data_IF_148762929470
#
_entry.id   IF_148762929470
#
_cell.length_a   1.000
_cell.length_b   1.000
_cell.length_c   1.000
_cell.angle_alpha   90.00
_cell.angle_beta   90.00
_cell.angle_gamma   90.00
#
_symmetry.space_group_name_H-M   'P 1'
#
loop_
_entity.id
_entity.type
_entity.pdbx_description
1 polymer ?
#
# COMPACT_ATOMS: atom_id res chain seq x y z
N UNK A 1 12.66 -29.07 42.23
CA UNK A 1 13.60 -29.36 40.84
C UNK A 1 13.11 -27.56 40.61
N UNK A 2 13.77 -26.57 41.05
CA UNK A 2 13.99 -25.57 39.90
C UNK A 2 13.62 -25.62 38.26
N UNK A 3 12.42 -24.48 37.82
CA UNK A 3 12.23 -24.51 36.42
C UNK A 3 13.45 -23.82 36.15
N UNK A 4 13.54 -24.73 34.50
CA UNK A 4 15.23 -24.43 34.20
C UNK A 4 15.07 -23.10 33.04
N UNK A 5 13.67 -22.65 32.78
CA UNK A 5 13.71 -21.70 31.84
C UNK A 5 13.51 -20.08 33.16
N UNK A 6 14.12 -18.92 32.79
CA UNK A 6 14.19 -17.45 33.37
C UNK A 6 12.72 -16.92 32.96
N UNK A 7 12.53 -16.59 34.53
CA UNK A 7 11.47 -15.24 33.56
C UNK A 7 11.32 -14.79 32.96
N UNK A 8 10.40 -13.86 32.37
CA UNK A 8 10.38 -13.23 31.30
C UNK A 8 11.14 -11.97 31.20
N UNK A 9 11.53 -11.11 30.54
CA UNK A 9 12.03 -9.83 31.38
C UNK A 9 10.85 -8.48 31.41
N UNK A 10 11.07 -7.96 32.21
CA UNK A 10 10.21 -6.43 31.68
C UNK A 10 10.47 -5.81 30.37
N UNK A 11 9.28 -5.24 30.16
CA UNK A 11 9.42 -4.77 28.70
C UNK A 11 10.30 -3.34 28.56
N UNK A 12 10.91 -3.15 30.02
CA UNK A 12 11.57 -1.29 30.17
C UNK A 12 11.45 -1.34 31.83
N UNK A 13 12.87 -0.70 31.91
CA UNK A 13 12.42 -0.07 33.67
C UNK A 13 11.15 0.75 34.18
N UNK A 14 9.98 1.08 33.21
CA UNK A 14 9.00 1.49 33.56
C UNK A 14 7.59 0.64 33.06
N UNK A 15 8.10 -0.90 32.81
CA UNK A 15 6.82 -1.84 32.23
C UNK A 15 6.48 -1.24 30.88
N UNK A 16 7.03 -0.56 30.47
CA UNK A 16 6.01 -0.32 29.10
C UNK A 16 7.15 -0.38 27.85
N UNK A 17 6.38 -0.71 26.53
CA UNK A 17 7.36 -0.67 25.39
C UNK A 17 7.56 0.84 24.97
N UNK A 18 8.99 1.37 24.71
CA UNK A 18 9.00 2.50 23.71
C UNK A 18 7.93 2.50 22.49
N UNK A 19 7.67 3.70 21.97
CA UNK A 19 7.21 3.80 20.56
C UNK A 19 8.07 3.22 19.89
N UNK A 20 7.93 2.98 18.50
CA UNK A 20 8.17 2.71 17.19
C UNK A 20 8.53 4.49 16.71
N UNK A 21 9.46 5.45 16.82
CA UNK A 21 9.33 6.27 16.06
C UNK A 21 8.65 6.23 14.55
N UNK A 22 9.55 5.30 14.01
CA UNK A 22 9.15 4.89 12.69
C UNK A 22 7.77 4.93 12.42
N UNK A 23 6.92 3.45 12.98
CA UNK A 23 5.77 3.72 13.08
C UNK A 23 5.00 5.53 13.24
N UNK A 24 5.73 6.26 14.53
CA UNK A 24 4.74 7.29 14.79
C UNK A 24 5.02 8.00 13.47
N UNK A 25 6.34 8.43 13.06
CA UNK A 25 6.60 9.34 12.00
C UNK A 25 5.36 8.64 10.51
N UNK A 26 5.35 7.70 10.55
CA UNK A 26 4.13 7.37 9.35
C UNK A 26 2.67 7.63 9.96
N UNK A 27 2.67 7.62 10.84
CA UNK A 27 1.40 7.86 11.33
C UNK A 27 1.27 9.30 11.48
N UNK A 28 1.86 10.44 11.75
CA UNK A 28 2.17 11.60 11.90
C UNK A 28 1.74 12.49 10.06
N UNK A 29 2.61 11.44 8.94
CA UNK A 29 2.80 11.88 7.73
C UNK A 29 1.29 11.33 6.99
N UNK A 30 0.66 10.17 7.70
CA UNK A 30 -0.95 9.86 7.20
C UNK A 30 -1.77 11.03 7.59
N UNK A 31 -1.77 11.08 9.13
CA UNK A 31 -2.71 11.86 9.43
C UNK A 31 -2.90 13.41 9.57
N UNK A 32 -1.48 13.97 8.79
CA UNK A 32 -1.16 15.18 8.21
C UNK A 32 -1.86 15.42 7.17
N UNK A 33 -1.33 14.33 6.25
CA UNK A 33 -2.13 14.62 4.77
C UNK A 33 -3.82 14.13 4.54
N UNK A 34 -4.06 13.04 5.52
CA UNK A 34 -5.70 13.26 5.99
C UNK A 34 -6.70 14.62 6.17
N UNK A 35 -6.05 15.55 7.35
CA UNK A 35 -6.51 16.04 7.92
C UNK A 35 -6.24 17.40 7.32
N UNK A 36 -5.12 17.91 6.40
CA UNK A 36 -4.91 19.07 5.08
C UNK A 36 -5.42 18.63 4.11
N UNK A 37 -5.83 17.65 3.63
CA UNK A 37 -6.33 16.93 2.08
C UNK A 37 -7.13 18.57 2.26
N UNK A 38 -7.44 18.64 0.46
CA UNK A 38 -8.00 19.46 -0.02
C UNK A 38 -9.75 18.85 -0.17
N UNK A 39 -10.63 20.09 0.17
CA UNK A 39 -12.26 19.41 0.16
C UNK A 39 -12.91 19.08 -1.13
N UNK A 40 -12.22 18.49 -2.06
CA UNK A 40 -12.56 18.35 -3.20
C UNK A 40 -13.33 16.70 -3.03
N UNK A 41 -14.42 16.89 -4.07
CA UNK A 41 -15.46 15.90 -3.95
C UNK A 41 -16.23 15.63 -2.67
N UNK A 42 -16.35 16.44 -1.61
CA UNK A 42 -17.29 16.62 -0.92
C UNK A 42 -17.20 15.12 0.00
N UNK A 43 -18.22 14.67 0.64
CA UNK A 43 -18.74 13.67 1.40
C UNK A 43 -18.71 12.20 0.71
N UNK A 44 -18.32 12.72 -0.54
CA UNK A 44 -17.72 11.18 -1.34
C UNK A 44 -16.72 10.92 -1.86
N UNK A 45 -15.63 11.94 -1.70
CA UNK A 45 -14.38 11.58 -1.74
C UNK A 45 -13.78 10.61 -0.73
N UNK A 46 -12.99 9.49 -1.50
CA UNK A 46 -12.31 8.39 -0.47
C UNK A 46 -11.03 9.21 -0.56
N UNK A 47 -10.55 8.88 0.86
CA UNK A 47 -8.70 8.89 1.13
C UNK A 47 -8.67 7.46 1.09
N UNK A 48 -7.31 7.20 0.28
CA UNK A 48 -6.99 6.08 -0.07
C UNK A 48 -5.51 6.16 0.72
N UNK A 49 -5.04 5.24 1.34
CA UNK A 49 -3.42 5.10 1.50
C UNK A 49 -3.11 3.50 1.41
N UNK A 50 -1.88 3.84 0.39
CA UNK A 50 -1.85 2.35 0.10
C UNK A 50 -0.16 2.70 -0.01
N UNK A 51 0.31 0.97 0.37
CA UNK A 51 2.48 0.88 0.35
C UNK A 51 1.90 0.24 -1.02
N UNK A 52 2.93 0.54 -1.30
CA UNK A 52 3.84 -0.09 -3.15
C UNK A 52 5.31 -0.89 -2.75
N UNK A 53 4.83 -1.74 -3.10
CA UNK A 53 6.62 -2.41 -3.21
C UNK A 53 7.66 -2.29 -4.23
N UNK A 54 8.68 -2.13 -4.47
CA UNK A 54 9.27 -1.53 -5.61
C UNK A 54 11.10 -1.06 -5.57
N UNK A 55 11.03 -0.60 -6.35
CA UNK A 55 12.73 0.22 -6.66
C UNK A 55 13.00 1.61 -6.19
N UNK A 56 13.51 2.15 -5.08
CA UNK A 56 14.18 3.53 -5.22
C UNK A 56 15.58 3.86 -5.91
N UNK A 57 15.42 4.67 -7.42
CA UNK A 57 16.23 4.80 -8.01
C UNK A 57 16.61 6.18 -8.21
N UNK A 58 18.29 6.02 -8.47
CA UNK A 58 18.69 7.96 -7.89
C UNK A 58 18.45 7.69 -9.92
N UNK A 59 17.57 9.29 -10.11
CA UNK A 59 17.56 9.70 -11.54
C UNK A 59 18.84 9.43 -12.53
N UNK A 60 19.83 10.20 -12.08
CA UNK A 60 21.09 10.68 -12.72
C UNK A 60 21.58 9.08 -12.99
N UNK A 61 22.17 8.31 -12.04
CA UNK A 61 22.54 6.63 -12.62
C UNK A 61 21.61 5.93 -13.21
N UNK A 62 20.39 5.95 -12.47
CA UNK A 62 19.54 4.64 -12.99
C UNK A 62 19.50 3.44 -11.55
N UNK A 63 20.86 3.40 -10.88
CA UNK A 63 20.92 2.47 -10.22
C UNK A 63 19.69 2.65 -8.60
N UNK A 64 19.47 1.43 -8.89
CA UNK A 64 19.22 1.17 -7.04
C UNK A 64 19.77 2.36 -5.89
N UNK A 65 19.23 3.04 -5.19
CA UNK A 65 19.58 4.13 -4.12
C UNK A 65 20.50 3.02 -3.33
N UNK A 66 21.58 3.71 -3.01
CA UNK A 66 22.35 3.33 -1.94
C UNK A 66 23.13 4.97 -0.62
N UNK A 67 22.41 4.56 -0.06
CA UNK A 67 22.63 5.28 1.37
C UNK A 67 23.58 4.69 2.44
N UNK A 68 24.31 5.79 3.47
CA UNK A 68 25.49 5.64 4.23
C UNK A 68 24.42 4.98 5.67
N UNK A 69 23.29 4.34 5.54
CA UNK A 69 22.30 3.87 6.36
C UNK A 69 22.70 2.40 6.70
N UNK A 70 22.24 1.79 7.62
CA UNK A 70 22.31 0.47 7.78
C UNK A 70 20.29 -0.63 7.83
N UNK A 71 19.48 0.48 8.37
CA UNK A 71 18.21 0.01 8.44
C UNK A 71 17.41 0.85 7.64
N UNK A 72 15.99 -0.08 7.38
CA UNK A 72 14.51 0.72 6.81
C UNK A 72 14.92 1.87 7.29
N UNK A 73 14.59 3.01 6.55
CA UNK A 73 15.02 4.63 6.58
C UNK A 73 13.69 5.28 5.77
N UNK A 74 13.26 6.15 6.87
CA UNK A 74 12.27 6.72 5.85
C UNK A 74 12.96 7.87 5.38
N UNK A 75 12.99 8.36 4.18
CA UNK A 75 13.35 9.33 3.05
C UNK A 75 13.02 11.07 3.39
N UNK A 76 13.52 11.51 3.63
CA UNK A 76 12.93 13.13 3.53
C UNK A 76 12.25 13.40 2.43
N UNK A 77 11.16 13.65 1.83
CA UNK A 77 10.49 14.24 1.17
C UNK A 77 11.17 15.23 -0.22
N UNK A 78 11.39 14.78 -1.24
CA UNK A 78 12.43 15.89 -2.07
C UNK A 78 13.36 16.24 -1.59
N UNK A 79 14.58 15.29 -0.52
CA UNK A 79 15.78 15.38 -0.57
C UNK A 79 16.63 14.57 -0.56
N UNK A 80 16.36 14.17 -2.15
CA UNK A 80 16.85 13.24 -3.00
C UNK A 80 16.11 13.16 -4.65
N UNK A 81 16.89 13.72 -5.49
CA UNK A 81 15.98 13.38 -6.81
C UNK A 81 16.26 11.59 -6.79
N UNK A 82 14.63 11.25 -6.85
CA UNK A 82 15.17 9.54 -7.23
C UNK A 82 13.87 9.46 -7.73
N UNK A 83 13.43 8.31 -8.45
CA UNK A 83 12.19 7.59 -8.92
C UNK A 83 11.85 6.57 -8.53
N UNK A 84 10.81 6.03 -8.13
CA UNK A 84 10.73 4.67 -7.37
C UNK A 84 9.86 3.86 -8.62
N UNK A 85 10.12 2.90 -8.87
CA UNK A 85 10.01 1.84 -10.08
C UNK A 85 8.50 1.19 -8.98
N UNK A 86 7.76 1.18 -9.40
CA UNK A 86 6.85 -0.25 -8.94
C UNK A 86 6.52 -0.87 -9.75
N UNK A 87 7.52 -1.81 -9.90
CA UNK A 87 7.54 -3.11 -10.74
C UNK A 87 8.34 -3.87 -9.91
N UNK A 88 8.36 -5.22 -10.34
CA UNK A 88 9.03 -6.20 -10.10
C UNK A 88 8.94 -7.37 -11.07
N UNK A 89 10.10 -8.32 -11.53
CA UNK A 89 10.42 -9.86 -11.73
C UNK A 89 9.05 -10.29 -11.88
N UNK A 90 8.66 -11.20 -13.38
CA UNK A 90 8.31 -12.21 -13.08
C UNK A 90 7.97 -13.04 -12.41
N UNK A 91 9.23 -13.35 -11.80
CA UNK A 91 9.66 -14.53 -11.06
C UNK A 91 9.20 -14.15 -9.85
N UNK A 92 9.46 -13.37 -8.91
CA UNK A 92 8.99 -12.44 -8.16
C UNK A 92 7.31 -11.97 -7.56
N UNK A 93 6.80 -11.83 -8.61
CA UNK A 93 4.98 -11.85 -9.10
C UNK A 93 4.89 -13.27 -8.88
N UNK A 94 5.48 -14.09 -9.10
CA UNK A 94 5.01 -15.77 -8.76
C UNK A 94 5.18 -16.10 -7.62
N UNK A 95 6.03 -15.67 -6.81
CA UNK A 95 6.61 -15.93 -5.34
C UNK A 95 5.78 -15.28 -4.52
N UNK A 96 5.17 -14.34 -4.97
CA UNK A 96 4.47 -13.65 -3.99
C UNK A 96 2.92 -14.33 -4.10
N UNK A 97 2.17 -14.54 -5.27
CA UNK A 97 1.48 -15.06 -5.44
C UNK A 97 0.84 -16.89 -4.73
N UNK A 98 2.36 -17.29 -4.94
CA UNK A 98 2.61 -19.05 -4.59
C UNK A 98 2.20 -18.63 -2.45
N UNK A 99 3.37 -17.52 -2.24
CA UNK A 99 2.96 -17.60 -0.99
C UNK A 99 1.69 -16.85 -0.20
N UNK A 100 0.71 -16.17 -0.82
CA UNK A 100 -0.15 -15.91 -0.46
C UNK A 100 -1.16 -16.45 -0.55
N UNK A 101 -0.91 -17.29 -1.24
CA UNK A 101 -2.34 -18.27 -1.54
C UNK A 101 -1.86 -19.76 -0.60
N UNK A 102 -0.60 -19.70 -0.35
CA UNK A 102 -0.36 -20.47 1.15
C UNK A 102 -1.08 -19.97 2.24
N UNK A 103 -0.85 -19.03 2.53
CA UNK A 103 -0.76 -17.95 4.06
C UNK A 103 -2.72 -17.94 3.61
N UNK A 104 -3.42 -18.05 2.44
CA UNK A 104 -5.09 -18.07 2.54
C UNK A 104 -5.29 -19.69 3.16
N UNK A 105 -4.53 -20.14 2.46
CA UNK A 105 -4.78 -21.84 3.03
C UNK A 105 -5.02 -21.98 4.26
N UNK A 106 -3.64 -21.60 4.74
CA UNK A 106 -3.29 -22.05 6.21
C UNK A 106 -3.83 -21.20 7.24
N UNK A 107 -4.44 -19.85 6.91
CA UNK A 107 -5.00 -19.08 7.34
C UNK A 107 -6.63 -19.15 7.79
N UNK A 108 -7.03 -20.02 7.22
CA UNK A 108 -8.38 -21.00 7.12
C UNK A 108 -8.33 -22.09 8.03
N UNK A 109 -7.31 -22.72 8.55
CA UNK A 109 -6.91 -23.82 9.61
C UNK A 109 -7.70 -23.53 10.35
N UNK A 110 -8.39 -25.02 11.42
CA UNK A 110 -8.41 -24.55 12.88
C UNK A 110 -7.26 -24.49 13.85
N UNK A 111 -7.56 -23.27 14.46
CA UNK A 111 -6.68 -23.33 15.61
C UNK A 111 -5.39 -22.04 14.90
N UNK A 112 -5.21 -21.56 13.90
CA UNK A 112 -4.84 -21.02 13.18
C UNK A 112 -4.98 -19.04 14.41
N UNK A 113 -3.83 -18.44 14.29
CA UNK A 113 -3.96 -17.70 15.66
C UNK A 113 -4.22 -16.37 14.95
N UNK A 114 -4.27 -16.32 13.77
CA UNK A 114 -5.21 -15.13 12.99
C UNK A 114 -6.29 -15.01 12.12
N UNK A 115 -7.41 -13.74 11.90
CA UNK A 115 -8.29 -14.40 11.37
C UNK A 115 -8.11 -14.60 9.48
N UNK A 116 -8.89 -15.26 9.17
CA UNK A 116 -8.67 -15.81 7.62
C UNK A 116 -8.51 -14.99 6.59
N UNK A 117 -7.63 -15.48 5.78
CA UNK A 117 -7.65 -14.09 4.78
C UNK A 117 -8.73 -14.73 3.28
N UNK A 118 -9.29 -13.48 2.89
CA UNK A 118 -10.40 -13.86 2.08
C UNK A 118 -9.37 -13.51 0.38
N UNK A 119 -9.90 -14.09 -0.71
CA UNK A 119 -9.49 -14.02 -1.97
C UNK A 119 -10.42 -13.98 -3.11
N UNK A 120 -9.86 -12.62 -4.14
CA UNK A 120 -10.46 -12.62 -5.19
C UNK A 120 -9.96 -11.83 -6.17
N UNK A 121 -9.87 -12.76 -7.68
CA UNK A 121 -9.71 -12.69 -8.39
C UNK A 121 -10.00 -11.92 -10.06
N UNK A 122 -9.32 -10.52 -10.23
CA UNK A 122 -10.45 -9.50 -11.32
C UNK A 122 -9.48 -9.11 -12.50
N UNK A 123 -10.27 -9.36 -13.25
CA UNK A 123 -9.91 -8.57 -14.95
C UNK A 123 -10.51 -7.53 -14.95
N UNK A 124 -9.89 -6.48 -15.38
CA UNK A 124 -10.28 -5.18 -15.19
C UNK A 124 -9.22 -4.44 -16.33
N UNK A 125 -10.47 -3.69 -16.95
CA UNK A 125 -9.96 -2.55 -18.14
C UNK A 125 -9.74 -0.99 -17.23
N UNK A 126 -8.92 -0.58 -17.02
CA UNK A 126 -8.97 1.00 -17.15
C UNK A 126 -8.71 1.53 -18.36
N UNK A 127 -9.86 2.64 -18.37
CA UNK A 127 -9.72 3.66 -19.67
C UNK A 127 -9.68 4.90 -19.45
N UNK A 128 -8.54 5.94 -19.20
CA UNK A 128 -8.15 6.94 -19.33
C UNK A 128 -8.77 8.00 -19.72
N UNK A 129 -9.48 9.14 -19.43
CA UNK A 129 -9.90 10.44 -20.17
C UNK A 129 -9.57 11.48 -19.63
N UNK A 130 -9.35 12.24 -20.72
CA UNK A 130 -8.91 14.05 -20.24
C UNK A 130 -9.74 14.68 -19.49
N UNK A 131 -9.70 15.50 -18.94
CA UNK A 131 -10.39 16.58 -17.71
C UNK A 131 -9.91 17.89 -17.78
N UNK A 132 -10.60 18.57 -17.41
CA UNK A 132 -10.23 19.88 -17.19
C UNK A 132 -9.03 19.83 -15.92
N UNK A 133 -9.16 19.51 -15.19
CA UNK A 133 -8.25 19.48 -13.82
C UNK A 133 -6.47 18.65 -14.79
N UNK A 134 -5.71 18.80 -13.62
CA UNK A 134 -4.24 18.07 -14.38
C UNK A 134 -4.86 16.62 -14.10
N UNK A 135 -5.23 15.78 -13.56
CA UNK A 135 -5.88 14.90 -13.29
C UNK A 135 -6.29 13.95 -14.16
N UNK A 136 -6.04 12.76 -14.65
CA UNK A 136 -6.93 12.11 -15.57
C UNK A 136 -8.30 11.49 -14.75
N UNK A 137 -9.56 11.24 -15.76
CA UNK A 137 -10.29 10.39 -15.26
C UNK A 137 -10.02 8.72 -15.56
N UNK A 138 -10.10 7.66 -14.58
CA UNK A 138 -10.05 6.92 -14.67
C UNK A 138 -11.40 5.95 -14.32
N UNK A 139 -12.15 5.60 -15.78
CA UNK A 139 -13.03 4.24 -15.62
C UNK A 139 -12.57 2.78 -16.00
N UNK A 140 -12.87 2.60 -14.45
CA UNK A 140 -12.87 1.07 -14.82
C UNK A 140 -13.89 0.40 -14.57
N UNK A 141 -13.58 -0.84 -15.55
CA UNK A 141 -14.85 -2.11 -16.08
C UNK A 141 -14.48 -3.59 -16.12
N UNK A 142 -15.27 -4.23 -15.73
CA UNK A 142 -15.38 -5.39 -15.86
C UNK A 142 -14.89 -5.97 -17.02
N UNK A 143 -13.59 -7.11 -17.30
CA UNK A 143 -13.08 -7.45 -18.91
C UNK A 143 -14.22 -7.85 -19.35
N UNK A 144 -15.01 -8.83 -18.39
CA UNK A 144 -15.66 -10.29 -19.31
C UNK A 144 -17.32 -9.77 -19.36
N UNK A 145 -17.51 -8.62 -18.01
CA UNK A 145 -19.01 -8.22 -18.43
C UNK A 145 -19.16 -6.72 -19.01
N UNK A 146 -17.89 -6.38 -18.61
CA UNK A 146 -18.55 -4.34 -19.17
C UNK A 146 -19.08 -3.60 -18.02
N UNK A 147 -19.49 -4.54 -17.11
CA UNK A 147 -19.36 -3.58 -16.27
C UNK A 147 -19.14 -2.24 -15.58
N UNK A 148 -19.21 -1.11 -15.06
CA UNK A 148 -18.69 -0.36 -14.06
C UNK A 148 -18.19 -0.65 -13.20
N UNK A 149 -17.62 -0.79 -12.55
CA UNK A 149 -16.53 -1.23 -11.41
C UNK A 149 -16.51 0.17 -10.56
N UNK A 150 -15.93 1.34 -11.40
CA UNK A 150 -15.80 2.63 -10.38
C UNK A 150 -15.17 3.74 -11.62
N UNK A 151 -15.62 5.19 -11.37
CA UNK A 151 -15.42 5.83 -12.37
C UNK A 151 -14.76 7.25 -11.12
N UNK A 152 -13.82 7.17 -11.06
CA UNK A 152 -12.90 8.26 -10.50
C UNK A 152 -12.11 9.29 -10.68
N UNK A 153 -11.55 10.32 -10.21
CA UNK A 153 -10.50 10.96 -10.77
C UNK A 153 -9.72 10.89 -9.36
N UNK A 154 -8.78 10.44 -9.25
CA UNK A 154 -7.58 10.36 -8.27
C UNK A 154 -6.54 11.36 -8.28
N UNK A 155 -6.23 12.26 -7.15
CA UNK A 155 -5.57 13.11 -7.59
C UNK A 155 -4.13 12.94 -6.12
N UNK A 156 -2.85 12.64 -6.06
CA UNK A 156 -2.40 12.60 -5.44
C UNK A 156 -2.31 13.88 -4.43
N UNK A 157 -1.77 13.46 -3.25
CA UNK A 157 -1.71 14.24 -2.04
C UNK A 157 -0.50 14.29 -1.69
N UNK A 158 0.42 13.05 -1.10
CA UNK A 158 1.85 13.10 -0.96
C UNK A 158 2.39 11.50 -0.89
N UNK A 159 3.66 11.44 -1.44
CA UNK A 159 4.33 10.44 -1.31
C UNK A 159 5.75 10.41 0.02
N UNK A 160 5.53 9.11 0.62
CA UNK A 160 6.56 8.95 1.45
C UNK A 160 7.55 7.79 1.35
N UNK A 161 8.75 8.07 0.59
CA UNK A 161 9.62 6.72 0.35
C UNK A 161 10.31 6.35 1.81
N UNK A 162 10.47 4.94 1.46
CA UNK A 162 11.34 4.01 2.55
C UNK A 162 12.13 3.32 1.74
N UNK A 163 13.51 3.47 2.06
CA UNK A 163 14.44 2.85 2.19
C UNK A 163 15.10 1.31 3.00
N UNK A 164 15.07 0.83 2.17
CA UNK A 164 15.53 -0.79 2.96
C UNK A 164 17.06 -1.43 2.20
N UNK A 165 18.12 -1.22 3.22
CA UNK A 165 19.28 -1.20 2.69
C UNK A 165 19.10 -2.70 2.53
N UNK A 166 18.88 -3.82 3.44
CA UNK A 166 18.62 -5.01 3.53
C UNK A 166 18.17 -5.80 3.24
N UNK A 167 16.89 -5.54 2.52
CA UNK A 167 16.15 -6.05 1.72
C UNK A 167 15.90 -6.13 0.20
N UNK A 168 15.64 -6.73 -0.54
CA UNK A 168 15.87 -6.43 -2.26
C UNK A 168 14.93 -5.62 -2.93
N UNK A 169 13.66 -5.38 -2.18
CA UNK A 169 12.89 -4.06 -2.21
C UNK A 169 12.83 -2.90 -1.53
N UNK A 170 12.57 -1.99 -2.02
CA UNK A 170 12.11 -0.85 -1.40
C UNK A 170 10.56 -0.46 -1.43
N UNK A 171 9.94 0.73 -0.36
CA UNK A 171 8.26 0.57 -0.59
C UNK A 171 8.29 2.01 -0.81
N UNK A 172 7.14 2.48 -1.09
CA UNK A 172 6.72 3.79 -0.68
C UNK A 172 5.12 3.47 -0.43
N UNK A 173 4.51 4.59 0.78
CA UNK A 173 3.60 4.91 1.15
C UNK A 173 2.55 6.25 0.21
N UNK A 174 1.93 6.02 -0.75
CA UNK A 174 1.10 6.83 -1.05
C UNK A 174 -0.35 7.20 -0.59
N UNK A 175 -0.64 8.65 -0.37
CA UNK A 175 -1.70 9.11 0.56
C UNK A 175 -2.47 9.53 -0.96
N UNK A 176 -3.69 9.50 -1.37
CA UNK A 176 -4.26 9.51 -2.12
C UNK A 176 -5.78 10.23 -1.84
N UNK A 177 -6.45 10.92 -3.22
CA UNK A 177 -8.07 11.47 -2.76
C UNK A 177 -8.59 10.86 -3.85
N UNK A 178 -9.79 9.87 -4.11
CA UNK A 178 -10.34 9.23 -5.03
C UNK A 178 -11.29 10.06 -5.12
N UNK A 179 -12.06 11.13 -6.01
CA UNK A 179 -13.18 11.56 -6.14
C UNK A 179 -13.94 11.13 -7.69
N UNK A 180 -14.98 10.07 -6.69
CA UNK A 180 -16.17 9.64 -7.69
C UNK A 180 -16.62 10.96 -9.05
N UNK A 181 -16.43 10.55 -10.33
CA UNK A 181 -17.09 11.77 -10.89
C UNK A 181 -18.23 10.55 -11.94
N UNK A 182 -19.04 11.67 -12.90
CA UNK A 182 -19.75 10.97 -13.65
C UNK A 182 -18.66 10.57 -14.85
N UNK A 183 -19.49 9.19 -15.23
CA UNK A 183 -18.36 8.93 -16.43
C UNK A 183 -18.10 9.53 -17.65
N UNK A 184 -17.06 9.81 -17.83
CA UNK A 184 -16.83 11.59 -19.57
C UNK A 184 -17.44 10.67 -20.61
N UNK A 185 -17.89 11.46 -21.31
CA UNK A 185 -18.31 11.53 -22.68
C UNK A 185 -16.43 11.42 -23.64
N UNK A 186 -16.76 10.91 -24.99
CA UNK A 186 -15.73 10.85 -25.47
C UNK A 186 -14.73 9.86 -25.62
N UNK A 187 -13.94 9.74 -26.23
CA UNK A 187 -12.64 8.44 -26.42
C UNK A 187 -11.33 8.20 -25.43
N UNK A 188 -11.57 7.15 -24.81
CA UNK A 188 -10.21 6.92 -23.75
C UNK A 188 -8.63 7.72 -24.48
N UNK A 189 -7.85 8.29 -23.70
CA UNK A 189 -6.21 8.91 -24.35
C UNK A 189 -5.81 7.43 -24.39
N UNK A 190 -5.79 6.48 -23.25
CA UNK A 190 -4.74 5.17 -22.22
C UNK A 190 -5.74 4.52 -22.41
N UNK A 191 -5.52 3.40 -22.50
CA UNK A 191 -6.24 1.70 -21.58
C UNK A 191 -5.09 0.90 -21.28
N UNK A 192 -5.50 0.35 -20.42
CA UNK A 192 -4.53 -0.77 -19.96
C UNK A 192 -5.44 -1.81 -19.62
N UNK A 193 -5.21 -3.29 -19.50
CA UNK A 193 -5.64 -4.50 -18.77
C UNK A 193 -4.86 -4.93 -17.54
N UNK A 194 -5.90 -4.93 -16.27
CA UNK A 194 -5.09 -5.41 -15.15
C UNK A 194 -5.74 -6.58 -14.53
N UNK A 195 -4.87 -7.18 -14.35
CA UNK A 195 -5.20 -8.73 -14.48
C UNK A 195 -4.63 -8.89 -12.52
N UNK A 196 -5.89 -8.56 -11.45
CA UNK A 196 -5.59 -8.99 -10.24
C UNK A 196 -5.66 -9.49 -9.44
N UNK A 197 -5.23 -10.11 -8.37
CA UNK A 197 -5.58 -11.22 -7.36
C UNK A 197 -5.47 -10.25 -6.00
N UNK A 198 -6.48 -10.45 -5.61
CA UNK A 198 -6.43 -9.49 -4.47
C UNK A 198 -6.87 -10.53 -3.20
N UNK A 199 -5.75 -10.16 -2.06
CA UNK A 199 -6.15 -11.09 -0.64
C UNK A 199 -6.74 -9.68 0.45
N UNK A 200 -7.97 -10.46 1.00
CA UNK A 200 -8.28 -9.64 2.05
C UNK A 200 -8.21 -9.74 3.30
N UNK A 201 -7.65 -9.25 4.53
CA UNK A 201 -7.56 -9.21 5.77
C UNK A 201 -7.46 -8.18 6.94
N UNK A 202 -8.75 -8.61 7.75
CA UNK A 202 -9.26 -7.31 8.34
C UNK A 202 -9.63 -5.98 7.54
N UNK A 203 -8.69 -4.89 8.08
CA UNK A 203 -8.35 -3.71 7.52
C UNK A 203 -7.95 -3.46 6.23
N UNK A 204 -7.49 -4.41 5.87
CA UNK A 204 -6.12 -4.54 4.79
C UNK A 204 -6.26 -4.97 3.43
N UNK A 205 -6.10 -4.75 2.56
CA UNK A 205 -6.10 -5.05 1.03
C UNK A 205 -4.54 -5.82 0.48
N UNK A 206 -4.49 -6.70 -0.02
CA UNK A 206 -2.68 -7.03 -0.70
C UNK A 206 -3.49 -7.59 -1.97
N UNK A 207 -3.20 -6.48 -2.94
CA UNK A 207 -3.25 -6.28 -4.65
C UNK A 207 -2.08 -6.74 -5.17
N UNK A 208 -2.20 -7.97 -5.77
CA UNK A 208 -0.92 -8.56 -6.66
C UNK A 208 -1.73 -8.41 -8.22
N UNK A 209 -0.58 -7.27 -8.82
CA UNK A 209 -1.68 -6.80 -10.43
C UNK A 209 -0.55 -7.42 -11.40
N UNK A 210 -1.00 -7.73 -12.55
CA UNK A 210 0.19 -8.05 -13.49
C UNK A 210 -0.73 -6.52 -14.44
N UNK A 211 -0.50 -6.03 -15.03
CA UNK A 211 -0.48 -4.45 -15.72
C UNK A 211 -0.39 -4.13 -16.93
N UNK A 212 -1.25 -4.54 -18.34
CA UNK A 212 -0.51 -4.60 -19.75
C UNK A 212 -1.12 -3.38 -20.16
N UNK A 213 -0.18 -2.09 -20.44
CA UNK A 213 -0.21 -1.08 -21.57
C UNK A 213 -0.14 -1.45 -22.57
N UNK A 214 -1.38 -0.58 -23.67
CA UNK A 214 -1.05 -0.60 -24.79
C UNK A 214 -0.09 0.46 -25.17
N UNK A 215 0.86 0.23 -26.28
CA UNK A 215 2.17 1.23 -26.28
C UNK A 215 1.42 2.12 -27.42
N UNK A 216 1.94 3.41 -27.43
CA UNK A 216 1.54 4.52 -28.38
C UNK A 216 2.36 4.30 -29.74
N UNK A 217 1.68 3.54 -31.00
CA UNK A 217 2.61 3.70 -32.15
C UNK A 217 2.73 2.40 -32.57
N UNK A 218 2.36 1.27 -32.28
CA UNK A 218 2.49 -0.05 -32.58
C UNK A 218 4.10 -0.40 -31.76
N UNK A 219 4.56 -0.48 -30.73
CA UNK A 219 5.41 -0.86 -30.11
C UNK A 219 4.99 -2.32 -28.87
N UNK A 220 6.02 -2.96 -28.65
CA UNK A 220 5.54 -4.33 -28.11
C UNK A 220 4.53 -3.55 -26.87
N UNK A 221 3.70 -4.43 -26.10
CA UNK A 221 2.57 -4.32 -24.49
C UNK A 221 3.94 -4.00 -23.85
N UNK A 222 3.78 -2.85 -22.71
CA UNK A 222 4.29 -2.95 -21.62
C UNK A 222 3.76 -3.58 -20.54
N UNK A 223 3.91 -4.28 -20.03
CA UNK A 223 3.90 -5.59 -18.94
C UNK A 223 4.69 -4.87 -17.50
N UNK A 224 4.10 -4.82 -16.75
CA UNK A 224 4.27 -4.66 -15.14
C UNK A 224 3.67 -5.52 -14.31
N UNK A 225 4.45 -5.69 -13.05
CA UNK A 225 4.12 -6.53 -12.45
C UNK A 225 4.16 -5.70 -10.66
N UNK A 226 3.05 -5.81 -10.16
CA UNK A 226 2.85 -4.79 -9.14
C UNK A 226 2.77 -5.36 -8.03
N UNK A 227 2.95 -4.58 -6.47
CA UNK A 227 2.29 -5.36 -5.37
C UNK A 227 1.59 -4.26 -4.48
N UNK A 228 1.02 -4.10 -3.97
CA UNK A 228 0.12 -2.90 -3.29
C UNK A 228 -0.34 -3.62 -2.14
N UNK A 229 -0.73 -2.74 -1.03
CA UNK A 229 -1.44 -3.03 0.33
C UNK A 229 -1.68 -1.73 0.60
N UNK A 230 -3.19 -1.81 1.24
CA UNK A 230 -4.07 -1.17 1.00
C UNK A 230 -4.71 -0.82 2.18
N UNK A 231 -5.01 0.09 2.81
CA UNK A 231 -6.25 0.21 4.31
C UNK A 231 -7.68 0.12 3.26
N UNK A 232 -8.22 -0.91 3.61
CA UNK A 232 -9.63 -1.26 3.08
C UNK A 232 -10.89 -0.33 3.35
N UNK A 233 -10.89 0.35 4.42
CA UNK A 233 -12.05 0.89 4.79
C UNK A 233 -11.74 2.41 5.21
N UNK A 234 -11.67 3.77 4.09
CA UNK A 234 -11.68 4.76 4.17
C UNK A 234 -12.29 5.88 5.44
N UNK A 235 -13.68 5.45 5.31
CA UNK A 235 -14.27 5.70 7.08
C UNK A 235 -13.97 5.25 7.89
N UNK A 236 -13.45 3.71 7.91
CA UNK A 236 -13.05 3.71 9.76
C UNK A 236 -11.44 4.48 9.89
N UNK A 237 -10.73 4.90 8.71
CA UNK A 237 -9.52 5.42 8.55
C UNK A 237 -9.61 7.22 8.87
N UNK A 238 -10.41 7.43 8.65
CA UNK A 238 -10.80 8.68 8.15
C UNK A 238 -11.42 9.03 10.04
N UNK A 239 -12.51 8.44 9.95
CA UNK A 239 -12.86 8.46 11.35
C UNK A 239 -12.17 7.80 13.04
N UNK A 240 -10.81 7.02 12.81
CA UNK A 240 -9.71 7.01 13.52
C UNK A 240 -8.65 7.91 13.42
N UNK A 241 -8.46 8.46 12.51
CA UNK A 241 -7.69 10.19 12.13
C UNK A 241 -8.50 11.22 13.27
N UNK A 242 -9.71 11.59 12.95
CA UNK A 242 -10.67 12.49 13.63
C UNK A 242 -10.63 12.55 15.36
N UNK A 243 -9.99 11.36 15.78
CA UNK A 243 -9.89 10.56 17.04
C UNK A 243 -8.88 11.04 17.72
N UNK A 244 -7.78 10.73 16.77
CA UNK A 244 -6.36 10.62 17.33
C UNK A 244 -5.56 11.41 18.40
N UNK A 245 -5.64 11.23 19.36
CA UNK A 245 -4.98 12.08 20.40
C UNK A 245 -5.84 12.75 21.24
N UNK A 246 -7.25 12.60 20.73
CA UNK A 246 -8.25 13.79 21.37
C UNK A 246 -8.55 12.69 22.90
N UNK A 247 -8.51 13.53 24.15
CA UNK A 247 -8.58 13.37 25.63
C UNK A 247 -9.99 13.33 25.83
N UNK A 248 -10.74 13.76 24.65
CA UNK A 248 -12.55 13.37 25.00
C UNK A 248 -13.15 12.03 24.47
N UNK A 249 -12.03 11.74 24.13
CA UNK A 249 -12.40 10.32 23.58
C UNK A 249 -11.51 8.87 24.67
N UNK A 250 -12.51 7.26 24.76
CA UNK A 250 -11.73 6.48 25.20
C UNK A 250 -10.60 6.56 24.68
N UNK A 251 -9.44 5.50 25.82
CA UNK A 251 -7.93 5.57 25.11
C UNK A 251 -8.23 4.54 24.25
N UNK A 252 -8.82 3.44 23.63
CA UNK A 252 -8.73 2.60 22.70
C UNK A 252 -9.52 3.48 21.67
N UNK A 253 -10.26 4.08 21.30
CA UNK A 253 -10.27 5.21 19.84
C UNK A 253 -9.36 6.58 19.40
N UNK A 254 -8.58 6.73 20.93
CA UNK A 254 -7.64 7.89 20.51
C UNK A 254 -6.36 7.20 19.71
N UNK A 255 -6.19 5.78 20.38
CA UNK A 255 -4.84 5.51 19.63
C UNK A 255 -5.29 4.38 18.50
N UNK A 256 -6.39 4.06 18.28
CA UNK A 256 -7.07 3.52 16.87
C UNK A 256 -6.84 3.54 15.85
N UNK A 257 -5.86 5.06 15.56
CA UNK A 257 -5.39 5.64 14.32
C UNK A 257 -4.00 5.00 14.28
N UNK A 258 -3.10 4.88 15.49
CA UNK A 258 -1.22 4.84 15.33
C UNK A 258 -1.63 3.35 15.26
N UNK A 259 -2.66 2.21 16.29
CA UNK A 259 -2.72 0.99 15.99
C UNK A 259 -3.01 0.52 14.52
N UNK A 260 -3.77 1.45 14.02
CA UNK A 260 -4.30 0.61 12.66
C UNK A 260 -3.22 1.20 11.39
N UNK A 261 -2.16 2.22 11.63
CA UNK A 261 -0.77 2.54 11.04
C UNK A 261 0.17 1.64 11.80
N UNK A 262 0.67 0.86 12.46
CA UNK A 262 1.56 -0.16 12.96
C UNK A 262 1.03 -1.58 12.51
N UNK A 263 -0.31 -1.40 12.14
CA UNK A 263 -0.60 -3.01 11.69
C UNK A 263 -0.29 -2.95 10.26
N UNK A 264 -0.78 -1.73 9.66
CA UNK A 264 -0.17 -1.32 8.09
C UNK A 264 1.33 -1.52 7.80
N UNK A 265 2.30 -0.57 8.33
CA UNK A 265 3.38 -0.73 8.66
C UNK A 265 4.16 -2.50 8.92
N UNK A 266 3.77 -2.73 9.46
CA UNK A 266 4.14 -4.29 10.18
C UNK A 266 3.50 -5.29 8.80
N UNK A 267 2.44 -5.31 8.30
CA UNK A 267 2.44 -5.88 6.62
C UNK A 267 3.11 -5.43 6.02
N UNK A 268 3.35 -4.20 5.32
CA UNK A 268 4.58 -3.67 4.46
C UNK A 268 5.59 -4.14 4.47
N UNK A 269 6.09 -4.49 5.65
CA UNK A 269 7.72 -4.65 6.34
C UNK A 269 7.61 -6.26 5.82
N UNK A 270 6.31 -7.18 6.61
CA UNK A 270 6.54 -8.72 5.89
C UNK A 270 6.54 -8.84 4.13
N UNK A 271 5.56 -7.56 3.71
CA UNK A 271 5.63 -8.27 2.13
C UNK A 271 7.21 -7.82 1.41
N UNK A 272 7.61 -6.79 2.37
CA UNK A 272 9.37 -5.98 2.02
C UNK A 272 10.23 -7.11 2.14
N UNK A 273 10.37 -7.81 3.69
CA UNK A 273 10.85 -8.89 4.20
C UNK A 273 10.76 -10.05 2.57
N UNK A 274 10.44 -10.60 1.92
CA UNK A 274 10.36 -11.29 1.19
C UNK A 274 9.85 -11.48 -0.17
N UNK A 275 10.19 -10.44 -0.65
CA UNK A 275 10.77 -9.71 -2.29
C UNK A 275 11.57 -10.40 -2.73
N UNK A 276 12.61 -11.20 -1.82
CA UNK A 276 13.68 -12.11 -2.97
C UNK A 276 13.80 -13.46 -2.65
N UNK A 277 14.12 -13.88 -3.96
CA UNK A 277 14.29 -15.47 -4.25
C UNK A 277 15.01 -16.05 -3.31
N UNK A 278 14.32 -17.18 -2.06
CA UNK A 278 14.93 -17.65 -1.67
C UNK A 278 15.24 -17.58 -0.21
N UNK A 279 14.72 -18.29 0.80
CA UNK A 279 15.09 -18.80 2.09
C UNK A 279 16.33 -18.96 1.85
N UNK A 280 17.71 -18.82 2.00
CA UNK A 280 18.52 -19.53 2.72
C UNK A 280 18.41 -19.36 3.91
N UNK A 281 18.54 -20.40 5.21
CA UNK A 281 18.48 -20.29 6.69
C UNK A 281 19.63 -19.56 7.22
#
# INVERSE_FOLDING_TARGET
MSNPNPPPLSLSILGVEPLDEFICEIADFVHYMIMTRPDFGGADAKVEVEAKVGVLRDKMSGRRLALPVLVETILVPESIDLRFESNMSKNTHKHYNELLNQLKISSSQPGHPSSPLEYAHRYLIDSFYPSDSRERIRVTKDEKTGELVECVRKIRLKDLNIFSPKRAADWRISVNLEVPVPQPSGTPTHTRRKDRISYSHEEFSIDLTQVTSTASGGGAPEVLHELELEISRPSLLLSTAMKRGDLNVPEHERSAFDELIRAFVNNARILVRNAGDGWQP
#
